data_IF_141872080169
#
_entry.id   IF_141872080169
#
_cell.length_a   1.000
_cell.length_b   1.000
_cell.length_c   1.000
_cell.angle_alpha   90.00
_cell.angle_beta   90.00
_cell.angle_gamma   90.00
#
_symmetry.space_group_name_H-M   'P 1'
#
loop_
_entity.id
_entity.type
_entity.pdbx_description
1 polymer ?
#
# COMPACT_ATOMS: atom_id res chain seq x y z
N UNK A 1 -17.10 -22.18 -21.40
CA UNK A 1 -16.41 -21.41 -20.55
C UNK A 1 -14.57 -21.13 -21.13
N UNK A 2 -14.22 -21.96 -22.06
CA UNK A 2 -13.20 -21.64 -23.14
C UNK A 2 -13.74 -20.42 -23.74
N UNK A 3 -15.39 -19.93 -24.20
CA UNK A 3 -15.38 -18.97 -25.37
C UNK A 3 -15.47 -17.58 -24.54
N UNK A 4 -15.78 -17.40 -23.36
CA UNK A 4 -15.73 -15.84 -22.46
C UNK A 4 -14.29 -15.92 -22.31
N UNK A 5 -12.98 -16.82 -22.27
CA UNK A 5 -11.61 -16.63 -21.89
C UNK A 5 -11.07 -15.78 -23.27
N UNK A 6 -11.38 -16.24 -24.55
CA UNK A 6 -11.13 -15.94 -25.36
C UNK A 6 -11.98 -14.90 -25.48
N UNK A 7 -13.12 -14.37 -25.81
CA UNK A 7 -13.39 -13.31 -25.90
C UNK A 7 -13.34 -11.69 -25.31
N UNK A 8 -12.69 -11.48 -24.17
CA UNK A 8 -11.63 -11.10 -23.42
C UNK A 8 -10.18 -10.75 -24.01
N UNK A 9 -9.74 -11.59 -24.08
CA UNK A 9 -8.11 -11.66 -24.98
C UNK A 9 -8.75 -11.33 -26.36
N UNK A 10 -9.56 -12.01 -27.32
CA UNK A 10 -9.35 -10.76 -28.65
C UNK A 10 -10.03 -9.33 -28.29
N UNK A 11 -10.63 -8.96 -27.59
CA UNK A 11 -11.00 -7.52 -27.22
C UNK A 11 -9.48 -6.51 -26.74
N UNK A 12 -8.42 -7.38 -25.92
CA UNK A 12 -7.23 -6.83 -25.57
C UNK A 12 -6.58 -6.30 -26.97
N UNK A 13 -6.39 -7.18 -27.92
CA UNK A 13 -5.27 -7.44 -29.13
C UNK A 13 -5.99 -6.52 -30.02
N UNK A 14 -7.06 -6.01 -29.86
CA UNK A 14 -7.63 -5.65 -31.44
C UNK A 14 -7.59 -3.47 -31.02
N UNK A 15 -7.67 -3.54 -29.27
CA UNK A 15 -7.03 -2.48 -29.12
C UNK A 15 -5.47 -2.16 -29.29
N UNK A 16 -4.76 -2.42 -29.71
CA UNK A 16 -3.18 -2.93 -29.66
C UNK A 16 -3.08 -2.25 -31.14
N UNK A 17 -3.85 -2.55 -32.49
CA UNK A 17 -3.96 -2.35 -33.61
C UNK A 17 -4.20 -0.75 -34.12
N UNK A 18 -5.28 0.13 -33.76
CA UNK A 18 -4.61 1.19 -33.98
C UNK A 18 -3.65 2.15 -33.65
N UNK A 19 -2.83 1.69 -32.47
CA UNK A 19 -2.01 2.67 -32.03
C UNK A 19 -0.75 1.65 -32.93
N UNK A 20 -0.54 0.66 -33.47
CA UNK A 20 0.35 0.32 -33.88
C UNK A 20 0.30 1.05 -35.67
N UNK A 21 -0.96 0.99 -36.25
CA UNK A 21 -0.95 1.71 -37.06
C UNK A 21 -0.81 2.86 -37.87
N UNK A 22 -1.29 3.54 -36.61
CA UNK A 22 -0.65 5.26 -36.09
C UNK A 22 0.79 5.10 -36.10
N UNK A 23 1.52 4.78 -35.52
CA UNK A 23 2.95 4.80 -35.89
C UNK A 23 3.28 4.31 -36.26
N UNK A 24 2.84 3.60 -37.32
CA UNK A 24 3.57 3.06 -38.99
C UNK A 24 3.57 4.12 -39.83
N UNK A 25 1.85 4.66 -39.87
CA UNK A 25 1.59 5.69 -40.73
C UNK A 25 2.45 7.36 -40.52
N UNK A 26 2.41 7.15 -39.01
CA UNK A 26 3.08 9.10 -38.32
C UNK A 26 4.15 9.34 -39.05
N UNK A 27 5.25 8.55 -39.80
CA UNK A 27 6.56 9.25 -40.41
C UNK A 27 5.87 9.81 -41.71
N UNK A 28 5.34 9.71 -42.48
CA UNK A 28 4.80 9.24 -43.74
C UNK A 28 3.52 10.98 -43.50
N UNK A 29 2.63 10.83 -42.30
CA UNK A 29 1.80 11.96 -42.02
C UNK A 29 2.11 13.47 -41.68
N UNK A 30 3.50 13.81 -41.59
CA UNK A 30 3.68 14.55 -40.49
C UNK A 30 5.17 14.79 -40.87
N UNK A 31 5.85 14.87 -41.85
CA UNK A 31 7.29 15.53 -42.64
C UNK A 31 7.49 16.43 -42.11
N UNK A 32 6.47 17.70 -41.53
CA UNK A 32 6.72 19.12 -41.45
C UNK A 32 6.89 19.63 -40.46
N UNK A 33 6.35 19.09 -39.10
CA UNK A 33 6.25 19.53 -37.74
C UNK A 33 6.60 18.16 -36.76
N UNK A 34 8.36 18.19 -36.17
CA UNK A 34 8.87 17.06 -35.75
C UNK A 34 8.24 17.36 -34.17
N UNK A 35 7.82 18.56 -33.55
CA UNK A 35 7.64 18.23 -32.37
C UNK A 35 6.36 17.40 -32.26
N UNK A 36 5.09 17.69 -33.23
CA UNK A 36 3.89 16.77 -32.99
C UNK A 36 4.01 15.99 -33.09
N UNK A 37 5.67 14.96 -34.10
CA UNK A 37 5.29 13.89 -34.32
C UNK A 37 5.70 13.05 -33.41
N UNK A 38 6.51 13.69 -32.58
CA UNK A 38 7.15 13.00 -31.18
C UNK A 38 6.05 12.81 -29.81
N UNK A 39 5.44 14.17 -29.65
CA UNK A 39 3.96 14.19 -28.75
C UNK A 39 3.21 13.12 -29.14
N UNK A 40 2.76 12.72 -30.24
CA UNK A 40 1.88 11.47 -31.28
C UNK A 40 2.74 10.35 -30.55
N UNK A 41 3.58 10.34 -31.14
CA UNK A 41 4.73 9.28 -30.41
C UNK A 41 4.67 8.41 -29.35
N UNK A 42 4.67 9.99 -28.14
CA UNK A 42 4.46 9.42 -26.36
C UNK A 42 3.68 8.39 -26.08
N UNK A 43 2.60 9.53 -26.91
CA UNK A 43 1.15 9.03 -26.45
C UNK A 43 0.65 7.80 -27.04
N UNK A 44 0.92 7.70 -28.25
CA UNK A 44 0.79 5.88 -28.79
C UNK A 44 1.91 4.98 -27.82
N UNK A 45 2.89 5.13 -27.25
CA UNK A 45 3.54 4.26 -26.56
C UNK A 45 3.30 4.06 -25.65
N UNK A 46 2.46 4.90 -24.44
CA UNK A 46 2.12 5.14 -23.52
C UNK A 46 0.67 4.41 -23.48
N UNK A 47 0.22 4.74 -24.69
CA UNK A 47 -1.39 3.53 -24.87
C UNK A 47 -1.04 2.42 -24.66
N UNK A 48 0.06 1.87 -25.71
CA UNK A 48 0.03 0.27 -25.80
C UNK A 48 0.56 -0.24 -24.89
N UNK A 49 1.76 0.52 -24.17
CA UNK A 49 2.08 -0.09 -22.62
C UNK A 49 0.79 -0.32 -21.65
N UNK A 50 -0.14 0.52 -21.82
CA UNK A 50 -1.56 0.46 -20.69
C UNK A 50 -2.37 -0.53 -21.58
N UNK A 51 -2.13 -0.83 -22.34
CA UNK A 51 -3.33 -2.09 -23.01
C UNK A 51 -2.63 -3.40 -22.51
N UNK A 52 -1.30 -3.07 -22.82
CA UNK A 52 -0.46 -4.21 -22.25
C UNK A 52 -0.62 -4.74 -20.37
N UNK A 53 0.02 -3.86 -19.98
CA UNK A 53 -0.53 -3.91 -18.47
C UNK A 53 -2.12 -3.97 -18.27
N UNK A 54 -2.95 -3.58 -18.97
CA UNK A 54 -4.12 -3.94 -18.37
C UNK A 54 -4.62 -5.11 -18.82
N UNK A 55 -4.19 -6.20 -19.87
CA UNK A 55 -4.33 -6.97 -20.36
C UNK A 55 -3.89 -7.50 -19.40
N UNK A 56 -2.49 -8.13 -18.88
CA UNK A 56 -2.14 -8.86 -17.84
C UNK A 56 -2.69 -8.92 -16.43
N UNK A 57 -3.76 -7.57 -16.04
CA UNK A 57 -4.33 -7.38 -14.84
C UNK A 57 -5.50 -8.12 -15.02
N UNK A 58 -5.72 -7.81 -16.10
CA UNK A 58 -7.06 -9.00 -16.57
C UNK A 58 -6.88 -10.22 -16.29
N UNK A 59 -5.94 -10.76 -17.43
CA UNK A 59 -5.45 -12.23 -17.51
C UNK A 59 -5.24 -12.66 -15.62
N UNK A 60 -4.68 -12.35 -14.76
CA UNK A 60 -4.39 -12.70 -13.64
C UNK A 60 -5.70 -12.40 -13.05
N UNK A 61 -6.91 -11.88 -13.11
CA UNK A 61 -7.88 -12.00 -12.23
C UNK A 61 -8.75 -13.22 -13.25
N UNK A 62 -9.00 -13.47 -14.39
CA UNK A 62 -9.57 -15.20 -14.69
C UNK A 62 -8.69 -15.94 -14.03
N UNK A 63 -6.98 -15.84 -14.65
CA UNK A 63 -6.56 -17.29 -13.26
C UNK A 63 -6.90 -17.02 -12.08
N UNK A 64 -6.92 -16.31 -11.63
CA UNK A 64 -7.63 -16.00 -10.36
C UNK A 64 -9.04 -17.30 -10.19
N UNK A 65 -9.44 -16.20 -10.96
CA UNK A 65 -11.24 -16.57 -10.85
C UNK A 65 -10.97 -18.63 -11.34
N UNK A 66 -10.52 -18.91 -11.94
CA UNK A 66 -10.48 -20.33 -12.37
C UNK A 66 -10.11 -21.12 -11.08
N UNK A 67 -8.77 -20.46 -10.65
CA UNK A 67 -8.15 -21.18 -9.54
C UNK A 67 -8.81 -21.26 -8.02
N UNK A 68 -9.56 -20.23 -7.78
CA UNK A 68 -10.17 -19.77 -6.71
C UNK A 68 -10.79 -20.85 -6.75
N UNK A 69 -11.95 -21.54 -7.46
CA UNK A 69 -13.24 -22.32 -7.80
C UNK A 69 -12.71 -23.94 -7.36
N UNK A 70 -11.36 -24.13 -6.90
CA UNK A 70 -11.19 -25.84 -6.15
C UNK A 70 -11.33 -25.27 -4.78
N UNK A 71 -11.85 -26.16 -4.43
CA UNK A 71 -12.43 -26.28 -2.88
C UNK A 71 -11.13 -26.55 -1.94
N UNK A 72 -10.28 -26.31 -2.40
CA UNK A 72 -9.09 -26.50 -1.08
C UNK A 72 -8.43 -24.93 -0.79
N UNK A 73 -8.69 -24.26 -1.42
CA UNK A 73 -8.53 -22.93 -1.78
C UNK A 73 -9.73 -21.36 -0.90
N UNK A 74 -10.81 -22.26 -0.63
CA UNK A 74 -12.00 -20.92 -0.77
C UNK A 74 -11.63 -20.45 0.64
N UNK A 75 -11.21 -20.91 1.74
CA UNK A 75 -10.83 -20.43 2.74
C UNK A 75 -9.85 -19.05 3.21
N UNK A 76 -9.05 -19.16 2.50
CA UNK A 76 -7.81 -18.58 2.14
C UNK A 76 -8.16 -16.71 1.58
N UNK A 77 -7.72 -16.07 2.59
CA UNK A 77 -7.84 -14.03 2.16
C UNK A 77 -7.13 -14.09 1.13
N UNK A 78 -6.76 -14.87 -0.21
CA UNK A 78 -5.35 -14.30 -1.13
C UNK A 78 -6.35 -13.23 -1.86
N UNK A 79 -6.83 -12.74 -2.07
CA UNK A 79 -7.63 -11.38 -2.62
C UNK A 79 -6.82 -10.32 -2.73
N UNK A 80 -6.24 -9.87 -0.87
CA UNK A 80 -5.83 -8.90 -0.66
C UNK A 80 -4.26 -8.61 -1.70
N UNK A 81 -3.66 -10.21 -1.21
CA UNK A 81 -2.53 -10.43 -2.44
C UNK A 81 -2.54 -10.00 -3.56
N UNK A 82 -3.87 -10.68 -4.46
CA UNK A 82 -3.75 -10.31 -6.27
C UNK A 82 -4.36 -8.89 -6.40
N UNK A 83 -4.43 -8.24 -5.56
CA UNK A 83 -4.95 -6.50 -5.36
C UNK A 83 -3.74 -5.72 -5.16
N UNK A 84 -2.72 -6.02 -4.56
CA UNK A 84 -1.61 -5.73 -4.01
C UNK A 84 -0.32 -5.90 -5.52
N UNK A 85 -0.77 -6.83 -6.45
CA UNK A 85 0.36 -7.26 -7.20
C UNK A 85 -0.21 -6.65 -8.53
N UNK A 86 -1.56 -6.18 -8.33
CA UNK A 86 -1.99 -5.48 -9.89
C UNK A 86 -2.03 -3.80 -9.33
N UNK A 87 -1.91 -3.46 -8.26
CA UNK A 87 -1.82 -2.54 -7.81
C UNK A 87 0.02 -1.89 -8.28
N UNK A 88 0.58 -2.68 -7.81
CA UNK A 88 2.21 -2.64 -8.36
C UNK A 88 2.39 -2.57 -10.00
N UNK A 89 1.75 -3.65 -10.63
CA UNK A 89 1.82 -3.13 -12.28
C UNK A 89 1.54 -1.73 -12.34
N UNK A 90 0.21 -1.49 -11.94
CA UNK A 90 -0.42 0.21 -12.64
C UNK A 90 0.83 1.09 -12.33
N UNK A 91 1.32 0.22 -10.91
CA UNK A 91 1.87 1.62 -10.44
C UNK A 91 3.48 1.96 -11.40
N UNK A 92 3.79 0.94 -12.06
CA UNK A 92 5.13 0.61 -12.30
C UNK A 92 4.73 1.17 -13.81
N UNK A 93 3.66 0.96 -14.25
CA UNK A 93 3.15 1.66 -15.89
C UNK A 93 3.13 3.32 -15.67
N UNK A 94 2.48 3.50 -14.89
CA UNK A 94 2.80 5.36 -14.32
C UNK A 94 3.97 5.82 -14.05
N UNK A 95 5.27 5.28 -13.28
CA UNK A 95 6.18 5.41 -13.58
C UNK A 95 6.68 5.57 -14.99
N UNK A 96 6.52 4.30 -15.85
CA UNK A 96 7.59 4.45 -17.56
C UNK A 96 6.52 5.81 -18.06
N UNK A 97 5.19 6.10 -18.03
CA UNK A 97 4.53 6.67 -18.46
C UNK A 97 4.80 8.14 -18.13
N UNK A 98 5.13 8.39 -16.96
CA UNK A 98 5.19 9.70 -16.30
C UNK A 98 7.13 9.87 -17.19
N UNK A 99 7.68 8.56 -17.10
CA UNK A 99 9.28 8.70 -17.62
C UNK A 99 9.47 8.96 -19.18
N UNK A 100 8.28 8.58 -20.07
CA UNK A 100 8.17 8.68 -21.19
C UNK A 100 8.03 10.19 -21.39
N UNK A 101 6.84 11.21 -20.71
CA UNK A 101 6.39 12.25 -21.01
C UNK A 101 7.53 13.19 -20.74
N UNK A 102 8.32 13.08 -19.36
CA UNK A 102 9.28 14.17 -19.29
C UNK A 102 10.85 13.82 -19.72
N UNK A 103 10.92 12.72 -20.49
CA UNK A 103 11.43 12.17 -21.24
C UNK A 103 13.27 11.83 -20.43
N UNK A 104 12.77 11.58 -18.91
CA UNK A 104 13.92 10.65 -18.35
C UNK A 104 13.88 9.48 -18.07
N UNK A 105 14.96 8.56 -17.51
CA UNK A 105 14.98 7.15 -17.20
C UNK A 105 13.87 6.77 -16.13
N UNK A 106 13.23 5.51 -16.15
CA UNK A 106 12.70 5.49 -14.72
C UNK A 106 12.92 5.15 -13.65
N UNK A 107 14.27 4.71 -14.16
CA UNK A 107 15.21 4.62 -12.96
C UNK A 107 15.58 5.60 -11.95
N UNK A 108 15.77 7.17 -12.88
CA UNK A 108 15.61 8.07 -12.25
C UNK A 108 14.81 9.19 -11.44
N UNK A 109 13.40 8.54 -11.56
CA UNK A 109 12.33 8.97 -11.22
C UNK A 109 12.17 7.87 -9.70
N UNK A 110 12.64 6.40 -10.14
CA UNK A 110 12.52 5.67 -8.80
C UNK A 110 13.10 6.39 -7.91
N UNK A 111 14.13 6.60 -8.63
CA UNK A 111 15.73 6.89 -6.85
C UNK A 111 15.05 8.27 -6.43
N UNK A 112 14.63 9.35 -7.42
CA UNK A 112 14.13 10.17 -6.47
C UNK A 112 13.16 10.66 -5.61
N UNK A 113 11.94 9.52 -6.15
CA UNK A 113 11.12 9.05 -5.33
C UNK A 113 10.99 8.36 -4.20
N UNK A 114 12.31 7.15 -4.47
CA UNK A 114 12.89 6.74 -3.17
C UNK A 114 13.33 7.24 -2.29
N UNK A 115 14.16 8.27 -2.54
CA UNK A 115 14.95 9.62 -1.85
C UNK A 115 14.14 10.41 -1.02
N UNK A 116 12.80 10.58 -1.66
CA UNK A 116 12.00 11.52 -0.94
C UNK A 116 11.14 11.16 -0.17
N UNK A 117 10.71 9.43 0.18
CA UNK A 117 10.19 8.60 0.28
C UNK A 117 10.51 8.92 1.78
N UNK A 118 12.17 8.03 1.44
CA UNK A 118 12.84 7.98 2.64
C UNK A 118 12.97 8.84 3.81
N UNK A 119 13.22 10.41 3.04
CA UNK A 119 12.78 11.88 4.10
C UNK A 119 11.60 11.55 4.83
N UNK A 120 10.80 11.80 3.89
CA UNK A 120 9.10 11.73 4.78
C UNK A 120 8.78 10.47 5.63
N UNK A 121 9.59 8.89 5.43
CA UNK A 121 9.72 8.16 6.15
C UNK A 121 10.15 8.34 7.79
N UNK A 122 11.25 9.46 7.78
CA UNK A 122 12.36 9.44 8.69
C UNK A 122 11.36 10.69 9.50
N UNK A 123 11.47 11.59 8.97
CA UNK A 123 9.92 12.50 9.40
C UNK A 123 8.90 12.02 10.09
N UNK A 124 8.49 11.21 9.71
CA UNK A 124 7.49 10.57 10.34
C UNK A 124 7.32 9.63 11.23
N UNK A 125 8.61 8.92 11.22
CA UNK A 125 8.75 7.86 12.03
C UNK A 125 8.67 7.66 13.17
N UNK A 126 8.55 8.64 13.97
CA UNK A 126 7.81 8.26 15.48
C UNK A 126 6.24 8.37 15.75
N UNK A 127 5.43 8.97 14.66
CA UNK A 127 4.28 9.12 14.33
C UNK A 127 3.84 7.79 13.98
N UNK A 128 4.49 7.25 13.08
CA UNK A 128 3.93 5.85 12.40
C UNK A 128 4.20 4.78 13.66
N UNK A 129 5.45 4.76 14.63
CA UNK A 129 5.48 3.94 15.33
C UNK A 129 4.23 3.77 17.04
N UNK A 130 4.04 5.56 16.62
CA UNK A 130 2.72 5.68 17.82
C UNK A 130 1.93 4.99 17.34
N UNK A 131 1.26 5.51 15.86
CA UNK A 131 0.26 4.52 15.32
C UNK A 131 -0.15 3.16 15.35
N UNK A 132 1.20 2.69 14.72
CA UNK A 132 0.87 1.17 15.32
C UNK A 132 0.38 0.30 16.22
N UNK A 133 1.92 1.02 17.14
CA UNK A 133 1.86 0.60 18.55
C UNK A 133 0.38 1.30 19.46
N UNK A 134 -0.29 1.41 19.11
CA UNK A 134 -1.83 2.32 19.58
C UNK A 134 -2.68 1.40 19.01
N UNK A 135 -2.53 1.01 17.60
CA UNK A 135 -3.51 -0.11 17.41
C UNK A 135 -3.07 -1.63 17.60
N UNK A 136 -1.72 -1.79 18.24
CA UNK A 136 -1.56 -3.01 18.70
C UNK A 136 -1.71 -3.27 19.98
N UNK A 137 -1.71 -2.47 21.06
CA UNK A 137 -2.06 -2.10 22.24
C UNK A 137 -3.73 -2.20 22.00
N UNK A 138 -4.87 -1.83 21.51
CA UNK A 138 -6.13 -2.18 21.43
C UNK A 138 -6.39 -3.23 20.53
N UNK A 139 -5.78 -3.59 19.74
CA UNK A 139 -5.87 -4.82 19.28
C UNK A 139 -5.79 -6.41 19.68
N UNK A 140 -4.74 -6.24 20.67
CA UNK A 140 -4.25 -7.33 21.36
C UNK A 140 -5.06 -7.40 23.17
N UNK A 141 -5.70 -6.36 23.29
CA UNK A 141 -6.24 -6.27 24.45
C UNK A 141 -5.25 -5.98 25.45
N UNK A 142 -4.06 -5.38 25.33
CA UNK A 142 -2.77 -5.60 26.30
C UNK A 142 -2.82 -4.80 27.39
N UNK A 143 -3.91 -3.57 26.99
CA UNK A 143 -3.90 -2.35 28.48
C UNK A 143 -5.75 -1.90 27.72
N UNK A 144 -6.25 -1.84 28.86
CA UNK A 144 -7.75 -1.17 29.18
C UNK A 144 -7.77 0.03 29.75
N UNK A 145 -9.15 1.01 29.93
CA UNK A 145 -9.01 1.40 30.59
C UNK A 145 -9.55 0.97 32.46
N UNK A 146 -9.22 1.75 32.99
CA UNK A 146 -9.13 1.02 34.29
C UNK A 146 -8.32 0.01 35.12
N UNK A 147 -7.08 -0.03 33.31
CA UNK A 147 -5.91 -1.35 34.38
C UNK A 147 -4.78 -0.13 35.16
N UNK A 148 -4.89 -1.33 35.94
CA UNK A 148 -3.43 -1.10 36.60
C UNK A 148 -2.05 -1.39 36.13
N UNK A 149 -1.49 0.05 35.58
CA UNK A 149 -0.40 -0.57 35.19
C UNK A 149 0.83 0.15 35.98
N UNK A 150 2.08 -0.59 36.07
CA UNK A 150 3.83 -0.77 36.23
C UNK A 150 4.22 -0.38 34.81
N UNK A 151 5.13 0.64 35.04
CA UNK A 151 6.20 0.74 34.11
C UNK A 151 7.52 0.45 34.71
N UNK A 152 8.62 -0.59 34.89
CA UNK A 152 9.65 -0.42 35.68
C UNK A 152 10.70 0.76 35.18
N UNK A 153 11.02 1.30 36.64
CA UNK A 153 12.37 2.67 36.15
C UNK A 153 11.61 3.86 35.51
N UNK A 154 9.86 3.95 35.51
CA UNK A 154 9.41 4.57 35.06
C UNK A 154 8.56 5.20 36.20
N UNK A 155 7.80 6.68 35.77
CA UNK A 155 6.88 7.43 36.66
C UNK A 155 5.98 7.16 36.02
N UNK A 156 5.68 6.05 36.29
CA UNK A 156 3.88 5.37 35.66
C UNK A 156 3.99 4.23 37.06
N UNK A 157 3.13 4.20 37.81
CA UNK A 157 2.65 3.45 38.62
C UNK A 157 1.28 3.73 38.77
N UNK A 158 -0.15 3.69 38.08
CA UNK A 158 -1.30 3.61 38.81
C UNK A 158 -2.12 3.16 37.51
N UNK A 159 -3.77 3.79 37.72
CA UNK A 159 -4.81 3.37 36.70
C UNK A 159 -4.90 4.20 35.16
N UNK A 160 -4.93 3.54 34.32
CA UNK A 160 -5.44 3.74 33.20
C UNK A 160 -6.57 4.47 32.57
N UNK A 161 -6.74 5.68 32.34
CA UNK A 161 -7.75 6.37 32.63
C UNK A 161 -8.22 6.98 31.09
N UNK A 162 -7.64 6.75 30.13
CA UNK A 162 -7.61 7.00 28.78
C UNK A 162 -6.52 6.31 28.07
N UNK A 163 -6.95 5.65 26.83
CA UNK A 163 -6.52 5.00 25.89
C UNK A 163 -6.92 5.25 24.61
N UNK A 164 -5.55 6.06 23.98
CA UNK A 164 -5.77 6.72 22.53
C UNK A 164 -4.98 6.37 21.55
N UNK A 165 -5.35 6.37 20.05
CA UNK A 165 -4.26 5.87 19.30
C UNK A 165 -2.58 5.93 19.37
N UNK A 166 -2.72 7.56 19.96
CA UNK A 166 -1.43 7.97 19.94
C UNK A 166 -0.42 8.39 20.97
N UNK A 167 -1.68 8.19 22.58
CA UNK A 167 -1.71 8.68 23.91
C UNK A 167 -1.83 7.55 24.65
N UNK A 168 -1.58 7.12 26.12
CA UNK A 168 -2.07 6.76 27.01
C UNK A 168 -2.03 7.38 28.24
N UNK A 169 -3.11 7.81 28.85
CA UNK A 169 -2.93 8.63 30.11
C UNK A 169 -3.36 7.50 31.41
N UNK A 170 -1.85 7.70 32.61
CA UNK A 170 -2.66 6.97 33.40
C UNK A 170 -2.38 7.71 34.80
N UNK A 171 -3.35 7.71 35.50
CA UNK A 171 -3.37 8.37 36.98
C UNK A 171 -2.55 7.65 37.68
N UNK A 172 -1.52 8.25 38.55
CA UNK A 172 -0.63 7.23 39.69
C UNK A 172 -1.13 7.81 40.92
N UNK A 173 -0.98 7.20 41.59
CA UNK A 173 -1.65 7.03 43.12
C UNK A 173 -1.36 8.19 43.92
N UNK A 174 -0.06 9.30 43.23
CA UNK A 174 -0.37 10.30 43.76
C UNK A 174 -1.10 11.35 43.34
N UNK A 175 -2.02 11.08 43.01
CA UNK A 175 -2.90 11.71 41.95
C UNK A 175 -2.37 12.65 40.54
N UNK A 176 -0.89 12.31 40.08
CA UNK A 176 -0.51 12.72 38.71
C UNK A 176 -1.04 12.07 38.01
N UNK A 177 -1.42 12.65 36.58
CA UNK A 177 -1.51 12.00 35.43
C UNK A 177 -0.26 12.49 34.68
N UNK A 178 0.40 10.97 34.16
CA UNK A 178 1.58 10.48 33.28
C UNK A 178 0.83 10.44 32.12
N UNK A 179 1.01 11.23 30.95
CA UNK A 179 1.08 10.71 29.48
C UNK A 179 1.66 10.18 28.75
N UNK A 180 1.90 8.70 27.92
CA UNK A 180 2.73 7.74 27.90
C UNK A 180 2.51 7.88 26.29
N UNK A 181 3.43 7.91 25.63
CA UNK A 181 3.40 6.84 23.99
C UNK A 181 3.13 5.46 24.08
N UNK A 182 2.01 5.24 23.16
CA UNK A 182 2.17 3.40 23.03
C UNK A 182 3.10 2.79 22.60
N UNK A 183 4.09 3.49 21.53
CA UNK A 183 5.39 2.57 21.81
C UNK A 183 6.03 2.44 22.36
N UNK A 184 5.88 3.25 23.72
CA UNK A 184 7.18 2.94 25.01
C UNK A 184 6.33 1.56 25.58
N UNK A 185 5.01 1.72 25.66
CA UNK A 185 4.43 0.51 26.30
C UNK A 185 4.61 -0.89 25.78
N UNK A 186 4.99 -0.90 24.34
CA UNK A 186 4.77 -1.81 23.56
C UNK A 186 6.63 -2.27 23.11
N UNK A 187 7.46 -1.24 23.34
CA UNK A 187 9.13 -1.31 23.18
C UNK A 187 9.61 -1.88 24.64
N UNK A 188 8.86 -1.63 25.69
CA UNK A 188 9.35 -1.72 27.21
C UNK A 188 9.02 -2.73 28.07
N UNK A 189 9.19 -3.37 28.65
CA UNK A 189 8.57 -3.70 29.72
C UNK A 189 7.56 -2.89 30.84
N UNK A 190 6.30 -3.59 30.21
CA UNK A 190 4.96 -3.41 31.20
C UNK A 190 4.18 -4.41 32.14
N UNK A 191 4.07 -4.15 33.54
CA UNK A 191 3.46 -5.08 34.10
C UNK A 191 1.96 -4.36 33.87
N UNK A 192 0.53 -5.37 33.91
CA UNK A 192 -0.57 -5.14 34.11
C UNK A 192 -0.65 -6.10 34.99
N UNK A 193 -1.22 -5.42 36.33
CA UNK A 193 -1.75 -5.88 37.69
C UNK A 193 -3.27 -6.72 37.81
N UNK A 194 -3.97 -5.68 36.71
CA UNK A 194 -5.26 -5.84 36.70
C UNK A 194 -5.53 -7.37 35.92
N UNK A 195 -4.38 -7.73 35.19
CA UNK A 195 -5.24 -9.42 34.79
C UNK A 195 -4.89 -10.42 35.46
N UNK A 196 -4.51 -10.17 37.24
CA UNK A 196 -4.39 -11.37 38.03
C UNK A 196 -5.73 -11.57 38.42
N UNK A 197 -6.78 -11.03 38.15
CA UNK A 197 -7.72 -11.42 38.99
C UNK A 197 -9.34 -11.68 37.74
N UNK A 198 -8.96 -11.96 36.78
CA UNK A 198 -9.31 -12.93 35.53
C UNK A 198 -9.76 -14.50 35.41
N UNK A 199 -9.02 -15.14 36.76
CA UNK A 199 -8.93 -16.40 37.63
C UNK A 199 -9.85 -16.80 38.19
N UNK A 200 -10.92 -16.42 38.78
CA UNK A 200 -11.82 -16.78 39.71
C UNK A 200 -13.29 -17.82 39.09
#
# INVERSE_FOLDING_TARGET
MKGLVEAKVFTHITHVIPPLVILSLLPFAFHGTPELLRIIEKVCWIYLLGVLVFSINTQISVFWRIYSRRTAFRDRPMKGMIQIIKGLLIGIWVIIAVSILIERSPMALITGLGAFAAVLMLIFKDSILGFVAGVQLSQNDMIRNGDWIVVPGGAVNGVVIDVSLNTVKVQNFDNTIVTIPPYSLISGEVQNLSLIHISE
#
